data_IF_525646395132
#
_entry.id   IF_525646395132
#
_cell.length_a   1.000
_cell.length_b   1.000
_cell.length_c   1.000
_cell.angle_alpha   90.00
_cell.angle_beta   90.00
_cell.angle_gamma   90.00
#
_symmetry.space_group_name_H-M   'P 1'
#
loop_
_entity.id
_entity.type
_entity.pdbx_description
1 polymer ?
#
# COMPACT_ATOMS: atom_id res chain seq x y z
N UNK A 1 28.87 -5.84 5.05
CA UNK A 1 28.28 -6.92 4.11
C UNK A 1 26.33 -6.14 4.19
N UNK A 2 26.22 -5.22 3.11
CA UNK A 2 25.04 -5.47 3.32
C UNK A 2 24.04 -6.52 1.99
N UNK A 3 23.41 -7.11 3.10
CA UNK A 3 22.29 -8.05 2.96
C UNK A 3 21.53 -6.81 1.71
N UNK A 4 21.16 -7.28 0.26
CA UNK A 4 20.21 -6.36 -0.33
C UNK A 4 18.77 -6.73 0.95
N UNK A 5 18.74 -5.64 1.20
CA UNK A 5 17.44 -6.23 2.23
C UNK A 5 15.87 -5.44 1.01
N UNK A 6 16.71 -4.90 0.52
CA UNK A 6 15.44 -4.21 -0.76
C UNK A 6 15.36 -5.28 -1.97
N UNK A 7 16.14 -6.53 -2.47
CA UNK A 7 15.60 -7.87 -2.74
C UNK A 7 14.31 -8.38 -1.88
N UNK A 8 15.07 -8.53 -0.54
CA UNK A 8 14.27 -9.15 0.32
C UNK A 8 13.18 -8.62 0.59
N UNK A 9 12.96 -7.69 0.91
CA UNK A 9 11.23 -7.24 0.85
C UNK A 9 10.89 -7.48 -0.58
N UNK A 10 11.35 -6.86 -1.44
CA UNK A 10 10.27 -7.20 -3.14
C UNK A 10 10.05 -8.63 -3.16
N UNK A 11 10.97 -10.04 -2.44
CA UNK A 11 10.71 -10.97 -2.86
C UNK A 11 9.46 -11.33 -1.68
N UNK A 12 9.34 -10.77 -0.64
CA UNK A 12 8.45 -11.15 0.25
C UNK A 12 7.02 -10.72 -0.26
N UNK A 13 7.03 -9.00 -0.93
CA UNK A 13 5.70 -8.69 -1.32
C UNK A 13 5.50 -9.45 -2.56
N UNK A 14 5.78 -10.25 -3.68
CA UNK A 14 6.14 -10.98 -4.08
C UNK A 14 5.63 -12.26 -4.36
N UNK A 15 4.73 -12.49 -3.35
CA UNK A 15 4.58 -14.07 -3.19
C UNK A 15 2.96 -14.10 -3.66
N UNK A 16 2.51 -15.41 -4.31
CA UNK A 16 1.45 -15.22 -4.92
C UNK A 16 -0.03 -14.93 -4.50
N UNK A 17 0.16 -15.04 -2.85
CA UNK A 17 -1.05 -14.99 -1.97
C UNK A 17 -1.16 -13.50 -1.56
N UNK A 18 -2.28 -12.97 -2.19
CA UNK A 18 -2.67 -11.97 -1.47
C UNK A 18 -2.54 -11.17 0.07
N UNK A 19 -3.01 -12.37 0.85
CA UNK A 19 -2.82 -12.42 2.32
C UNK A 19 -1.29 -11.89 3.01
N UNK A 20 -0.96 -12.89 2.22
CA UNK A 20 0.43 -13.16 2.66
C UNK A 20 1.31 -11.64 2.13
N UNK A 21 1.07 -10.72 1.67
CA UNK A 21 1.89 -9.82 0.71
C UNK A 21 1.10 -8.57 1.65
N UNK A 22 -0.44 -9.00 1.66
CA UNK A 22 -0.60 -7.85 2.61
C UNK A 22 -0.19 -7.71 4.31
N UNK A 23 -0.10 -8.99 4.78
CA UNK A 23 0.45 -8.95 5.74
C UNK A 23 2.28 -8.78 6.16
N UNK A 24 3.02 -9.36 5.07
CA UNK A 24 4.30 -8.86 5.08
C UNK A 24 4.37 -7.02 5.19
N UNK A 25 3.33 -6.64 4.31
CA UNK A 25 3.24 -4.86 3.76
C UNK A 25 2.78 -4.26 5.70
N UNK A 26 2.27 -4.56 6.16
CA UNK A 26 1.86 -4.63 7.87
C UNK A 26 2.63 -4.78 9.04
N UNK A 27 3.87 -5.78 8.14
CA UNK A 27 4.75 -5.69 9.03
C UNK A 27 6.16 -5.17 9.32
N UNK A 28 6.23 -4.82 7.37
CA UNK A 28 7.00 -3.76 7.11
C UNK A 28 6.60 -2.26 8.00
N UNK A 29 5.50 -2.00 7.66
CA UNK A 29 4.94 -0.63 8.41
C UNK A 29 5.24 -0.55 9.74
N UNK A 30 5.14 -1.82 10.63
CA UNK A 30 4.85 -2.01 11.82
C UNK A 30 6.88 -1.69 11.90
N UNK A 31 7.86 -2.22 11.62
CA UNK A 31 8.66 -2.45 12.03
C UNK A 31 10.03 -1.82 11.50
N UNK A 32 9.61 -1.05 9.93
CA UNK A 32 10.82 -0.48 9.04
C UNK A 32 10.32 0.42 8.74
N UNK A 33 8.73 1.17 9.06
CA UNK A 33 8.45 2.43 8.24
C UNK A 33 9.53 3.89 8.29
N UNK A 34 10.80 3.78 9.25
CA UNK A 34 11.69 5.30 8.71
C UNK A 34 12.88 4.17 8.28
N UNK A 35 12.76 3.09 7.57
CA UNK A 35 14.16 3.02 6.64
C UNK A 35 14.13 3.20 5.46
N UNK A 36 15.17 3.32 4.53
CA UNK A 36 15.50 4.01 3.29
C UNK A 36 14.69 3.19 2.41
N UNK A 37 13.71 3.68 1.37
CA UNK A 37 12.72 2.60 0.46
C UNK A 37 11.82 2.18 0.68
N UNK A 38 11.61 2.13 1.97
CA UNK A 38 10.14 1.70 2.55
C UNK A 38 9.01 2.57 1.82
N UNK A 39 9.11 4.03 1.76
CA UNK A 39 7.84 4.42 0.87
C UNK A 39 7.71 4.00 -0.80
N UNK A 40 8.68 4.24 -1.00
CA UNK A 40 9.09 3.59 -2.37
C UNK A 40 8.41 2.05 -2.77
N UNK A 41 8.76 1.50 -1.78
CA UNK A 41 7.86 -0.26 -1.99
C UNK A 41 6.33 0.04 -1.73
N UNK A 42 5.79 1.14 -0.90
CA UNK A 42 4.34 1.11 -0.78
C UNK A 42 3.68 2.00 -1.49
N UNK A 43 4.54 2.80 -2.41
CA UNK A 43 4.12 3.39 -3.31
C UNK A 43 4.14 2.59 -4.59
N UNK A 44 4.75 1.68 -4.91
CA UNK A 44 4.73 0.63 -6.27
C UNK A 44 4.13 -0.45 -5.77
N UNK A 45 3.71 -0.82 -4.81
CA UNK A 45 2.80 -1.76 -4.27
C UNK A 45 1.38 -1.50 -4.84
N UNK A 46 0.67 -0.14 -3.95
CA UNK A 46 -0.22 0.68 -4.41
C UNK A 46 -0.66 1.05 -6.01
N UNK A 47 0.54 0.80 -6.37
CA UNK A 47 0.12 1.39 -8.34
C UNK A 47 0.12 0.25 -8.41
N UNK A 48 1.00 -0.71 -8.39
CA UNK A 48 1.25 -2.13 -9.35
C UNK A 48 0.55 -3.31 -9.22
N UNK A 49 0.57 -3.53 -7.59
CA UNK A 49 -0.01 -5.21 -6.96
C UNK A 49 -1.19 -5.93 -7.95
N UNK A 50 -1.22 -6.63 -8.73
CA UNK A 50 -2.06 -7.75 -9.45
C UNK A 50 -2.88 -7.88 -8.48
N UNK A 51 -3.57 -8.10 -7.61
CA UNK A 51 -4.72 -8.36 -7.00
C UNK A 51 -6.02 -8.08 -7.34
N UNK A 52 -6.49 -9.33 -7.84
CA UNK A 52 -8.05 -9.40 -8.33
C UNK A 52 -9.19 -10.00 -6.77
N UNK A 53 -9.90 -8.89 -6.91
CA UNK A 53 -11.47 -9.38 -6.17
C UNK A 53 -12.16 -10.59 -6.35
N UNK A 54 -12.17 -11.56 -5.42
CA UNK A 54 -12.65 -12.73 -5.69
C UNK A 54 -14.26 -12.65 -4.83
N UNK A 55 -13.98 -12.20 -3.60
CA UNK A 55 -14.47 -11.96 -2.35
C UNK A 55 -14.36 -10.70 -1.55
N UNK A 56 -15.13 -10.14 -0.86
CA UNK A 56 -15.12 -9.20 0.48
C UNK A 56 -14.44 -9.28 1.24
N UNK A 57 -13.84 -10.55 1.33
CA UNK A 57 -13.55 -10.25 2.86
C UNK A 57 -11.93 -10.07 2.65
N UNK A 58 -11.28 -10.47 1.55
CA UNK A 58 -9.93 -10.21 1.04
C UNK A 58 -9.36 -9.15 1.12
N UNK A 59 -7.92 -9.23 2.01
CA UNK A 59 -7.09 -7.83 1.95
C UNK A 59 -6.89 -7.45 0.74
N UNK A 60 -6.64 -6.10 0.24
CA UNK A 60 -5.81 -5.83 -0.88
C UNK A 60 -4.73 -5.08 -0.53
N UNK A 61 -3.94 -5.52 -1.22
CA UNK A 61 -2.40 -5.62 -0.78
C UNK A 61 -2.17 -3.77 -1.51
N UNK A 62 -2.53 -3.41 -2.09
CA UNK A 62 -2.72 -2.15 -3.04
C UNK A 62 -3.02 -1.32 -1.72
N UNK A 63 -4.56 -1.16 -1.13
CA UNK A 63 -5.00 -0.68 -0.08
C UNK A 63 -3.82 -0.68 1.27
N UNK A 64 -3.69 -1.74 1.64
CA UNK A 64 -3.28 -1.86 2.66
C UNK A 64 -1.58 -1.23 2.70
N UNK A 65 -0.92 -0.66 1.60
CA UNK A 65 0.25 -0.26 1.49
C UNK A 65 -0.32 1.40 1.17
N UNK A 66 -1.35 1.67 0.52
CA UNK A 66 -1.79 3.19 0.74
C UNK A 66 -2.20 3.87 2.24
N UNK A 67 -2.67 2.71 3.18
CA UNK A 67 -3.35 2.92 4.24
C UNK A 67 -2.20 3.52 4.45
N UNK A 68 -0.39 2.22 4.59
CA UNK A 68 0.53 2.56 5.26
C UNK A 68 1.36 3.78 4.87
N UNK A 69 1.27 4.87 3.68
CA UNK A 69 1.44 5.75 2.79
C UNK A 69 0.52 6.74 4.03
N UNK A 70 -0.20 6.67 3.70
CA UNK A 70 -1.19 7.92 4.55
C UNK A 70 -1.53 8.14 5.82
N UNK A 71 -0.95 7.03 6.52
CA UNK A 71 -0.39 7.13 7.76
C UNK A 71 0.56 7.42 8.37
N UNK A 72 1.79 6.64 7.82
CA UNK A 72 3.01 7.40 8.51
C UNK A 72 4.12 8.33 7.41
N UNK A 73 3.36 8.64 6.30
CA UNK A 73 3.96 9.83 5.29
C UNK A 73 3.14 10.73 4.85
N UNK A 74 2.22 11.45 5.70
CA UNK A 74 1.12 12.38 5.57
C UNK A 74 1.46 13.40 4.87
N UNK A 75 2.66 14.02 4.94
CA UNK A 75 3.01 15.01 4.37
C UNK A 75 4.21 15.08 3.38
N UNK A 76 4.33 13.60 2.76
CA UNK A 76 5.18 13.30 1.63
C UNK A 76 4.31 14.05 0.63
N UNK A 77 5.49 14.82 -0.50
CA UNK A 77 4.31 14.86 -1.85
C UNK A 77 3.78 14.17 -2.56
N UNK A 78 3.65 13.26 -2.71
CA UNK A 78 3.48 11.71 -3.19
C UNK A 78 2.01 11.48 -2.51
N UNK A 79 1.29 11.46 -1.27
CA UNK A 79 0.87 10.70 -0.59
C UNK A 79 -0.48 11.19 -1.17
N UNK A 80 -1.14 12.04 -0.90
CA UNK A 80 -2.62 12.99 -1.55
C UNK A 80 -2.87 12.46 -2.81
N UNK A 81 -1.60 12.97 -4.07
CA UNK A 81 -1.80 13.06 -5.06
C UNK A 81 -2.14 11.03 -5.10
N UNK A 82 -1.32 10.33 -4.73
CA UNK A 82 -1.85 8.56 -4.96
C UNK A 82 -3.09 8.51 -4.42
N UNK A 83 -3.47 8.90 -3.33
CA UNK A 83 -4.84 8.24 -2.83
C UNK A 83 -5.89 9.54 -3.60
N UNK A 84 -5.59 10.30 -4.35
CA UNK A 84 -6.57 10.72 -5.00
C UNK A 84 -6.53 9.96 -5.99
N UNK A 85 -5.83 9.43 -6.84
CA UNK A 85 -6.18 8.51 -8.29
C UNK A 85 -6.64 7.33 -7.63
N UNK A 86 -5.72 6.41 -6.75
CA UNK A 86 -6.40 5.53 -6.23
C UNK A 86 -8.13 5.65 -5.92
N UNK A 87 -8.60 6.64 -5.25
CA UNK A 87 -10.06 6.86 -5.44
C UNK A 87 -10.92 6.91 -6.74
N UNK A 88 -9.60 7.18 -7.60
CA UNK A 88 -10.88 7.59 -9.14
C UNK A 88 -10.58 6.33 -10.03
N UNK A 89 -9.49 5.50 -9.84
CA UNK A 89 -8.82 4.65 -11.02
C UNK A 89 -8.63 3.17 -10.33
N UNK A 90 -8.79 3.63 -9.26
CA UNK A 90 -8.13 1.89 -8.53
C UNK A 90 -8.65 0.53 -9.40
N UNK A 91 -8.53 -0.71 -9.81
CA UNK A 91 -9.34 -1.07 -10.59
C UNK A 91 -10.41 -1.97 -9.29
N UNK A 92 -10.03 -2.02 -8.26
CA UNK A 92 -11.10 -2.20 -7.30
C UNK A 92 -11.99 -1.63 -6.16
N UNK A 93 -13.16 -1.89 -7.18
CA UNK A 93 -14.20 -0.53 -6.43
C UNK A 93 -14.27 -0.76 -4.85
N UNK A 94 -13.83 -1.70 -3.95
CA UNK A 94 -13.39 -1.35 -2.31
C UNK A 94 -12.77 -0.41 -2.03
N UNK A 95 -11.50 -0.67 -2.82
CA UNK A 95 -10.71 0.07 -2.48
C UNK A 95 -10.62 1.71 -2.68
N UNK A 96 -11.51 2.30 -3.95
CA UNK A 96 -11.69 3.52 -4.59
C UNK A 96 -12.65 3.97 -3.49
N UNK A 97 -13.78 3.15 -2.72
CA UNK A 97 -14.87 3.80 -2.36
C UNK A 97 -14.33 3.82 -0.43
N UNK A 98 -12.69 2.94 0.01
CA UNK A 98 -12.43 3.49 1.15
C UNK A 98 -11.54 4.67 1.30
N UNK A 99 -10.72 5.10 -0.29
CA UNK A 99 -10.13 6.07 -0.46
C UNK A 99 -11.11 7.12 -0.94
N UNK A 100 -11.95 7.22 -1.09
CA UNK A 100 -13.01 8.31 -1.58
C UNK A 100 -13.65 8.80 0.55
N UNK A 101 -13.57 7.93 0.83
CA UNK A 101 -13.98 8.11 2.47
C UNK A 101 -13.33 8.86 3.18
N UNK A 102 -11.84 8.34 3.06
CA UNK A 102 -10.38 8.70 3.55
C UNK A 102 -10.26 9.96 3.08
N UNK A 103 -10.40 10.57 1.74
CA UNK A 103 -9.99 12.12 1.38
C UNK A 103 -10.87 12.81 1.98
N UNK A 104 -12.10 12.48 1.70
CA UNK A 104 -13.40 13.04 2.93
C UNK A 104 -13.29 13.42 4.19
N UNK A 105 -12.25 12.41 4.65
CA UNK A 105 -11.89 13.02 6.51
C UNK A 105 -10.84 13.58 6.57
N UNK A 106 -9.98 14.15 5.11
CA UNK A 106 -8.64 15.14 5.26
C UNK A 106 -9.33 15.99 5.17
N UNK A 107 -10.26 16.40 4.38
CA UNK A 107 -11.19 17.68 3.90
C UNK A 107 -11.38 18.30 4.90
N UNK A 108 -12.11 17.80 6.93
CA UNK A 108 -12.88 18.05 7.24
C UNK A 108 -11.86 18.20 8.63
#
# INVERSE_FOLDING_TARGET
MSIDYRRFLRTVVSDDNEYVRSEALRQIASGWKNEAGILELFYHTALNDPFQRESKYQDNPRQTALEAIVEYYPEHPQSLPLLQDRAENDPDEQLREWAKKKLRRLEN
#
